data_IF_875803735804
#
_entry.id   IF_875803735804
#
_cell.length_a   1.000
_cell.length_b   1.000
_cell.length_c   1.000
_cell.angle_alpha   90.00
_cell.angle_beta   90.00
_cell.angle_gamma   90.00
#
_symmetry.space_group_name_H-M   'P 1'
#
loop_
_entity.id
_entity.type
_entity.pdbx_description
1 polymer ?
#
# COMPACT_ATOMS: atom_id res chain seq x y z
N UNK A 1 -42.11 9.96 3.53
CA UNK A 1 -41.99 9.37 4.47
C UNK A 1 -40.30 9.44 4.81
N UNK A 2 -39.42 8.41 3.83
CA UNK A 2 -38.39 7.80 3.75
C UNK A 2 -37.68 9.21 2.98
N UNK A 3 -38.48 9.91 2.06
CA UNK A 3 -37.73 11.33 1.42
C UNK A 3 -36.84 12.48 2.55
N UNK A 4 -37.70 12.58 3.61
CA UNK A 4 -37.17 13.57 4.95
C UNK A 4 -36.27 12.80 5.80
N UNK A 5 -35.67 11.67 5.71
CA UNK A 5 -35.12 10.51 6.25
C UNK A 5 -33.46 11.19 5.42
N UNK A 6 -33.49 10.47 4.16
CA UNK A 6 -32.55 10.99 3.68
C UNK A 6 -32.23 11.90 3.19
N UNK A 7 -33.15 13.38 3.45
CA UNK A 7 -32.73 14.72 3.47
C UNK A 7 -32.39 14.98 4.45
N UNK A 8 -32.55 14.51 5.88
CA UNK A 8 -32.33 15.20 6.97
C UNK A 8 -30.58 14.41 7.61
N UNK A 9 -30.69 12.98 7.06
CA UNK A 9 -28.97 12.48 7.17
C UNK A 9 -28.07 13.57 6.32
N UNK A 10 -28.39 13.52 5.45
CA UNK A 10 -27.59 14.21 4.13
C UNK A 10 -27.11 15.56 4.44
N UNK A 11 -28.58 16.73 5.01
CA UNK A 11 -28.05 18.18 5.51
C UNK A 11 -26.97 17.49 6.98
N UNK A 12 -26.92 16.42 7.96
CA UNK A 12 -26.34 16.67 8.52
C UNK A 12 -24.22 15.97 8.48
N UNK A 13 -24.73 15.37 7.41
CA UNK A 13 -23.02 14.42 6.56
C UNK A 13 -22.69 15.96 5.53
N UNK A 14 -23.70 16.94 5.62
CA UNK A 14 -22.53 18.30 4.66
C UNK A 14 -22.23 19.17 5.94
N UNK A 15 -22.43 19.21 6.96
CA UNK A 15 -21.99 20.35 7.94
C UNK A 15 -20.21 19.94 8.26
N UNK A 16 -19.60 19.27 7.88
CA UNK A 16 -18.28 18.61 8.22
C UNK A 16 -17.41 18.70 6.93
N UNK A 17 -17.78 19.32 5.89
CA UNK A 17 -16.83 19.47 4.65
C UNK A 17 -15.89 20.57 4.65
N UNK A 18 -14.99 19.61 5.01
CA UNK A 18 -13.30 20.72 5.21
C UNK A 18 -13.63 21.67 4.03
N UNK A 19 -12.38 23.03 3.69
CA UNK A 19 -12.58 23.92 2.69
C UNK A 19 -11.82 22.99 1.84
N UNK A 20 -11.10 22.14 1.63
CA UNK A 20 -11.21 21.21 -0.08
C UNK A 20 -11.68 20.46 -0.36
N UNK A 21 -12.93 20.09 0.40
CA UNK A 21 -13.94 19.17 -0.42
C UNK A 21 -15.04 20.66 -1.14
N UNK A 22 -15.29 21.50 -0.79
CA UNK A 22 -16.02 22.50 -1.14
C UNK A 22 -15.81 23.06 -2.82
N UNK A 23 -14.13 23.24 -2.30
CA UNK A 23 -13.34 23.76 -3.54
C UNK A 23 -13.48 22.42 -4.73
N UNK A 24 -13.18 21.12 -4.10
CA UNK A 24 -13.28 20.14 -5.13
C UNK A 24 -14.79 20.10 -5.87
N UNK A 25 -15.69 20.18 -5.22
CA UNK A 25 -16.94 20.32 -5.92
C UNK A 25 -17.44 21.23 -6.70
N UNK A 26 -16.70 22.75 -6.21
CA UNK A 26 -17.18 23.46 -7.31
C UNK A 26 -16.45 23.79 -8.72
N UNK A 27 -15.09 22.81 -8.42
CA UNK A 27 -14.31 22.33 -9.69
C UNK A 27 -14.64 21.41 -10.17
N UNK A 28 -15.63 20.71 -10.19
CA UNK A 28 -15.75 19.49 -10.71
C UNK A 28 -17.33 20.16 -11.56
N UNK A 29 -18.25 20.99 -10.61
CA UNK A 29 -19.39 21.79 -11.15
C UNK A 29 -19.01 22.36 -12.80
N UNK A 30 -17.82 23.22 -12.72
CA UNK A 30 -17.23 23.56 -13.45
C UNK A 30 -16.50 22.99 -14.55
N UNK A 31 -16.15 21.76 -14.67
CA UNK A 31 -16.03 20.51 -15.78
C UNK A 31 -17.05 20.77 -16.92
N UNK A 32 -16.91 19.76 -18.19
CA UNK A 32 -17.29 19.67 -19.04
C UNK A 32 -17.74 17.88 -18.34
N UNK A 33 -18.77 17.63 -18.79
CA UNK A 33 -19.12 15.88 -18.59
C UNK A 33 -18.30 14.97 -18.90
N UNK A 34 -17.41 14.81 -20.08
CA UNK A 34 -16.61 14.15 -20.80
C UNK A 34 -15.16 13.87 -19.74
N UNK A 35 -14.62 15.14 -18.63
CA UNK A 35 -13.64 15.21 -18.02
C UNK A 35 -14.19 14.58 -16.56
N UNK A 36 -15.52 14.55 -15.99
CA UNK A 36 -16.03 14.28 -14.59
C UNK A 36 -15.54 12.51 -14.37
N UNK A 37 -15.35 11.87 -15.36
CA UNK A 37 -15.03 10.03 -15.56
C UNK A 37 -13.36 10.39 -15.24
N UNK A 38 -12.63 11.16 -15.48
CA UNK A 38 -11.21 11.23 -15.55
C UNK A 38 -10.87 11.78 -13.51
N UNK A 39 -11.74 12.68 -13.14
CA UNK A 39 -11.69 12.73 -11.87
C UNK A 39 -12.22 12.06 -11.34
N UNK A 40 -13.39 10.64 -11.63
CA UNK A 40 -13.76 9.38 -10.77
C UNK A 40 -12.62 8.74 -10.83
N UNK A 41 -11.70 8.54 -11.89
CA UNK A 41 -10.45 7.75 -11.97
C UNK A 41 -9.50 7.60 -11.14
N UNK A 42 -9.60 9.25 -11.16
CA UNK A 42 -8.40 9.72 -9.95
C UNK A 42 -8.45 9.91 -8.81
N UNK A 43 -9.83 9.74 -8.65
CA UNK A 43 -10.28 9.38 -6.84
C UNK A 43 -10.25 7.98 -6.66
N UNK A 44 -10.66 7.35 -7.64
CA UNK A 44 -10.19 5.70 -7.48
C UNK A 44 -8.48 5.40 -7.05
N UNK A 45 -7.96 6.07 -8.03
CA UNK A 45 -6.35 5.98 -7.80
C UNK A 45 -5.74 6.39 -6.37
N UNK A 46 -6.78 7.57 -6.42
CA UNK A 46 -6.05 8.23 -4.68
C UNK A 46 -6.12 6.78 -3.74
N UNK A 47 -7.23 6.61 -3.88
CA UNK A 47 -8.25 5.85 -2.75
C UNK A 47 -7.33 3.78 -2.66
N UNK A 48 -6.60 3.80 -4.20
CA UNK A 48 -5.49 2.69 -3.68
C UNK A 48 -4.51 2.87 -3.68
N UNK A 49 -3.96 3.72 -3.47
CA UNK A 49 -2.56 4.75 -3.11
C UNK A 49 -2.65 4.87 -2.01
N UNK A 50 -3.53 5.11 -0.97
CA UNK A 50 -3.66 5.60 0.50
C UNK A 50 -4.20 3.63 0.87
N UNK A 51 -4.72 3.18 0.07
CA UNK A 51 -4.72 1.75 0.82
C UNK A 51 -3.31 0.42 0.27
N UNK A 52 -2.38 1.51 0.26
CA UNK A 52 -0.89 0.61 0.29
C UNK A 52 -0.95 -0.18 1.19
N UNK A 53 -0.76 -1.53 1.60
CA UNK A 53 -0.99 -2.69 2.36
C UNK A 53 -0.02 -2.08 3.28
N UNK A 54 0.29 -1.98 4.42
CA UNK A 54 1.30 -2.26 5.49
C UNK A 54 1.85 -3.49 5.22
N UNK A 55 3.32 -2.92 4.57
CA UNK A 55 4.21 -4.14 4.07
C UNK A 55 4.52 -4.54 5.39
N UNK A 56 4.29 -5.83 5.12
CA UNK A 56 4.41 -7.11 6.13
C UNK A 56 6.16 -7.33 6.49
N UNK A 57 6.46 -6.73 7.51
CA UNK A 57 8.11 -7.18 7.70
C UNK A 57 8.40 -8.65 7.07
N UNK A 58 9.45 -8.78 6.46
CA UNK A 58 9.47 -10.24 5.74
C UNK A 58 10.28 -10.70 6.79
N UNK A 59 11.06 -10.28 8.36
CA UNK A 59 11.73 -10.89 9.10
C UNK A 59 10.96 -12.11 9.89
N UNK A 60 9.85 -12.39 9.89
CA UNK A 60 9.29 -13.43 10.19
C UNK A 60 8.85 -14.35 9.15
N UNK A 61 8.94 -14.36 7.84
CA UNK A 61 8.34 -15.07 7.02
C UNK A 61 9.30 -16.89 6.90
N UNK A 62 10.41 -16.64 7.67
CA UNK A 62 11.04 -18.18 7.59
C UNK A 62 10.79 -18.44 8.77
N UNK A 63 10.45 -17.84 10.09
CA UNK A 63 9.85 -18.60 11.47
C UNK A 63 8.55 -19.87 10.84
N UNK A 64 7.89 -19.73 9.90
CA UNK A 64 6.89 -20.58 9.73
C UNK A 64 7.43 -21.95 9.48
N UNK A 65 8.55 -21.90 8.93
CA UNK A 65 9.52 -23.32 8.08
C UNK A 65 10.28 -24.26 8.67
N UNK A 66 10.22 -23.82 10.12
CA UNK A 66 10.86 -24.39 10.97
C UNK A 66 12.34 -25.05 10.89
N UNK A 67 13.07 -24.15 10.00
CA UNK A 67 14.14 -24.14 9.35
C UNK A 67 15.72 -23.77 10.56
N UNK A 68 15.75 -24.68 11.09
CA UNK A 68 16.88 -24.81 12.37
C UNK A 68 18.23 -25.45 11.74
N UNK A 69 19.06 -23.83 11.43
CA UNK A 69 20.41 -23.71 11.10
C UNK A 69 21.60 -23.75 12.07
N UNK A 70 22.18 -25.10 12.22
CA UNK A 70 23.20 -24.86 13.14
C UNK A 70 24.46 -24.34 12.63
N UNK A 71 25.68 -23.75 13.74
CA UNK A 71 26.80 -23.05 13.20
C UNK A 71 27.97 -23.86 12.48
N UNK A 72 27.31 -25.10 13.17
CA UNK A 72 28.29 -26.20 12.43
C UNK A 72 28.30 -26.61 10.84
N UNK A 73 26.54 -26.34 10.89
CA UNK A 73 26.13 -26.62 9.45
C UNK A 73 26.64 -25.64 8.41
N UNK A 74 26.61 -24.59 9.02
CA UNK A 74 26.72 -23.17 8.18
C UNK A 74 28.70 -23.56 8.11
N UNK A 75 29.28 -23.36 8.65
CA UNK A 75 30.80 -23.77 8.83
C UNK A 75 31.06 -24.94 7.64
N UNK A 76 30.33 -26.04 7.87
CA UNK A 76 30.40 -27.24 6.97
C UNK A 76 30.33 -26.81 5.05
N UNK A 77 28.61 -26.35 5.34
CA UNK A 77 28.46 -25.79 4.33
C UNK A 77 29.74 -24.56 3.42
N UNK A 78 30.01 -24.30 4.01
CA UNK A 78 30.81 -22.69 3.58
C UNK A 78 32.06 -23.21 3.31
N UNK A 79 32.81 -24.64 3.97
CA UNK A 79 34.06 -25.16 3.78
C UNK A 79 33.67 -26.19 2.25
N UNK A 80 32.28 -26.51 2.30
CA UNK A 80 32.40 -27.41 1.18
C UNK A 80 32.18 -26.48 -0.11
N UNK A 81 31.56 -25.51 0.14
CA UNK A 81 31.48 -24.49 -1.24
C UNK A 81 31.98 -23.95 -1.46
N UNK A 82 33.21 -23.32 -0.32
CA UNK A 82 34.34 -22.48 -0.74
C UNK A 82 35.31 -22.25 -0.22
N UNK A 83 35.65 -23.97 -0.38
CA UNK A 83 36.65 -24.72 0.13
C UNK A 83 38.06 -24.27 -0.77
N UNK A 84 37.53 -24.25 -2.20
CA UNK A 84 38.36 -24.07 -3.40
C UNK A 84 38.00 -22.87 -4.08
N UNK A 85 37.45 -21.77 -3.29
CA UNK A 85 37.38 -20.57 -3.56
C UNK A 85 39.13 -19.85 -3.88
N UNK A 86 39.54 -19.21 -4.99
CA UNK A 86 40.84 -18.91 -5.19
C UNK A 86 40.61 -17.81 -4.18
N UNK A 87 41.98 -18.12 -3.17
CA UNK A 87 42.53 -17.02 -2.53
C UNK A 87 43.41 -15.95 -3.54
N UNK A 88 43.26 -14.64 -2.82
CA UNK A 88 43.88 -13.50 -3.46
C UNK A 88 45.60 -13.60 -3.34
N UNK A 89 45.79 -14.96 -3.70
CA UNK A 89 47.28 -15.40 -3.32
C UNK A 89 48.00 -16.02 -4.47
N UNK A 90 46.92 -16.24 -5.49
CA UNK A 90 47.46 -16.99 -7.09
C UNK A 90 48.45 -15.63 -7.62
N UNK A 91 49.09 -15.00 -7.12
CA UNK A 91 51.01 -14.68 -8.21
C UNK A 91 51.48 -14.93 -8.08
#
# INVERSE_FOLDING_TARGET
MLDFIYKSSKGALMSTQSAEEKKIIESLRALPPEKKTEVIDFIEFLKTKTASAERRSLKNLWSRFSVHISDGEISNLRKEMWGNFPGRDEK
#
